data_IF_262633220086
#
_entry.id   IF_262633220086
#
_cell.length_a   1.000
_cell.length_b   1.000
_cell.length_c   1.000
_cell.angle_alpha   90.00
_cell.angle_beta   90.00
_cell.angle_gamma   90.00
#
_symmetry.space_group_name_H-M   'P 1'
#
loop_
_entity.id
_entity.type
_entity.pdbx_description
1 polymer ?
#
# COMPACT_ATOMS: atom_id res chain seq x y z
N UNK A 1 10.48 46.50 -13.23
CA UNK A 1 11.42 46.09 -14.38
C UNK A 1 10.54 44.37 -14.99
N UNK A 2 9.81 44.98 -16.37
CA UNK A 2 8.94 43.75 -17.30
C UNK A 2 9.55 43.19 -17.99
N UNK A 3 9.84 41.76 -18.48
CA UNK A 3 10.51 41.56 -19.62
C UNK A 3 9.78 39.93 -19.58
N UNK A 4 8.84 40.36 -20.69
CA UNK A 4 8.54 39.32 -21.66
C UNK A 4 9.61 38.22 -22.28
N UNK A 5 9.04 37.43 -22.56
CA UNK A 5 8.79 36.53 -23.77
C UNK A 5 8.36 35.01 -23.89
N UNK A 6 7.51 34.95 -24.55
CA UNK A 6 6.81 33.37 -25.19
C UNK A 6 7.77 32.89 -26.41
N UNK A 7 8.02 31.82 -26.02
CA UNK A 7 8.01 30.93 -27.53
C UNK A 7 7.20 29.56 -27.89
N UNK A 8 6.15 29.66 -27.88
CA UNK A 8 5.51 28.50 -28.47
C UNK A 8 6.20 27.84 -29.73
N UNK A 9 6.50 25.99 -29.28
CA UNK A 9 6.46 25.15 -30.28
C UNK A 9 5.20 24.58 -30.13
N UNK A 10 4.70 24.36 -31.17
CA UNK A 10 3.47 23.38 -31.38
C UNK A 10 3.99 21.97 -31.72
N UNK A 11 3.77 20.76 -31.63
CA UNK A 11 3.84 19.74 -32.64
C UNK A 11 3.02 19.06 -32.58
N UNK A 12 1.90 18.97 -33.56
CA UNK A 12 0.86 18.79 -34.24
C UNK A 12 0.67 16.92 -34.26
N UNK A 13 -0.78 16.26 -33.71
CA UNK A 13 -1.14 14.95 -34.16
C UNK A 13 -0.56 13.58 -34.21
N UNK A 14 -1.17 12.41 -34.43
CA UNK A 14 -2.75 12.43 -34.28
C UNK A 14 -2.59 11.26 -34.23
N UNK A 15 -3.60 10.45 -33.65
CA UNK A 15 -4.55 8.60 -34.00
C UNK A 15 -4.79 8.49 -32.97
N UNK A 16 -6.74 8.56 -33.03
CA UNK A 16 -7.68 7.58 -32.35
C UNK A 16 -7.46 6.20 -32.98
N UNK A 17 -7.19 5.07 -32.36
CA UNK A 17 -7.89 4.04 -32.95
C UNK A 17 -8.86 3.35 -31.73
N UNK A 18 -10.02 3.24 -31.27
CA UNK A 18 -11.11 2.26 -30.53
C UNK A 18 -10.41 1.03 -30.99
N UNK A 19 -11.19 -0.19 -29.95
CA UNK A 19 -12.61 -0.58 -29.85
C UNK A 19 -12.26 -1.28 -28.38
N UNK A 20 -14.17 -0.89 -28.14
CA UNK A 20 -14.69 -1.45 -26.81
C UNK A 20 -14.59 -3.20 -27.52
N UNK A 21 -14.83 -3.90 -26.64
CA UNK A 21 -15.28 -5.09 -26.54
C UNK A 21 -16.11 -5.49 -24.77
N UNK A 22 -17.61 -5.45 -24.86
CA UNK A 22 -18.39 -5.71 -24.23
C UNK A 22 -18.86 -7.73 -24.23
N UNK A 23 -18.29 -8.02 -22.81
CA UNK A 23 -18.89 -9.58 -22.60
C UNK A 23 -19.72 -9.38 -21.46
N UNK A 24 -20.85 -9.64 -21.63
CA UNK A 24 -22.29 -9.09 -20.53
C UNK A 24 -22.47 -10.61 -20.00
N UNK A 25 -22.91 -10.55 -18.64
CA UNK A 25 -23.25 -11.96 -17.94
C UNK A 25 -24.59 -12.41 -18.36
N UNK A 26 -24.56 -13.52 -17.78
CA UNK A 26 -26.06 -13.98 -17.44
C UNK A 26 -25.44 -15.22 -16.49
N UNK A 27 -25.93 -15.12 -15.32
CA UNK A 27 -25.91 -16.30 -13.99
C UNK A 27 -27.62 -16.70 -14.52
N UNK A 28 -27.86 -18.29 -14.45
CA UNK A 28 -28.50 -18.79 -12.46
C UNK A 28 -29.22 -19.83 -13.32
N UNK A 29 -29.32 -20.75 -12.06
CA UNK A 29 -28.61 -21.52 -10.89
C UNK A 29 -28.87 -22.80 -10.29
N UNK A 30 -28.10 -23.53 -10.08
CA UNK A 30 -28.29 -25.15 -9.48
C UNK A 30 -27.86 -24.87 -8.31
N UNK A 31 -28.61 -25.29 -6.99
CA UNK A 31 -28.37 -25.51 -5.52
C UNK A 31 -27.97 -27.24 -5.63
N UNK A 32 -26.88 -27.73 -4.69
CA UNK A 32 -26.82 -28.43 -4.63
C UNK A 32 -25.27 -28.72 -3.13
N UNK A 33 -25.62 -28.69 -2.13
CA UNK A 33 -24.85 -28.65 -0.79
C UNK A 33 -23.42 -29.58 -1.80
N UNK A 34 -22.19 -29.69 -0.67
CA UNK A 34 -21.32 -30.23 -0.31
C UNK A 34 -20.34 -29.15 0.31
N UNK A 35 -19.53 -29.68 1.28
CA UNK A 35 -18.67 -29.30 2.03
C UNK A 35 -17.18 -29.41 1.55
N UNK A 36 -16.54 -28.36 0.77
CA UNK A 36 -14.76 -28.37 0.98
C UNK A 36 -14.60 -27.01 0.93
N UNK A 37 -13.30 -27.10 2.01
CA UNK A 37 -11.67 -26.85 1.84
C UNK A 37 -12.05 -25.19 0.69
N UNK A 38 -12.36 -23.74 1.28
CA UNK A 38 -11.75 -22.84 0.86
C UNK A 38 -10.00 -22.47 1.18
N UNK A 39 -9.61 -23.46 0.71
CA UNK A 39 -8.10 -23.17 -0.02
C UNK A 39 -8.25 -21.83 -1.47
N UNK A 40 -8.62 -20.55 -1.16
CA UNK A 40 -8.43 -20.02 -2.52
C UNK A 40 -7.25 -18.98 -2.44
N UNK A 41 -6.28 -20.00 -2.71
CA UNK A 41 -5.34 -18.85 -4.25
C UNK A 41 -5.97 -18.61 -4.59
N UNK A 42 -5.88 -17.03 -5.02
CA UNK A 42 -6.08 -16.03 -6.00
C UNK A 42 -4.91 -15.34 -6.10
N UNK A 43 -4.06 -15.79 -6.72
CA UNK A 43 -2.81 -15.37 -7.21
C UNK A 43 -3.75 -13.83 -7.97
N UNK A 44 -3.58 -12.66 -7.65
CA UNK A 44 -3.61 -11.75 -8.25
C UNK A 44 -2.76 -10.48 -8.16
N UNK A 45 -1.29 -10.24 -7.82
CA UNK A 45 -0.98 -8.97 -8.15
C UNK A 45 -1.40 -8.39 -8.82
N UNK A 46 -2.64 -7.13 -8.32
CA UNK A 46 -2.50 -5.82 -8.70
C UNK A 46 -3.82 -5.36 -8.13
N UNK A 47 -3.73 -4.55 -7.38
CA UNK A 47 -4.49 -3.78 -6.29
C UNK A 47 -3.64 -2.45 -5.94
N UNK A 48 -3.64 -1.24 -7.01
CA UNK A 48 -3.91 0.14 -6.65
C UNK A 48 -5.01 0.37 -5.41
N UNK A 49 -4.82 -0.19 -4.37
CA UNK A 49 -5.77 -0.28 -3.32
C UNK A 49 -5.60 0.31 -2.27
N UNK A 50 -7.06 0.69 -1.43
CA UNK A 50 -7.04 1.36 -0.36
C UNK A 50 -7.26 0.51 0.80
N UNK A 51 -6.11 -0.21 1.52
CA UNK A 51 -6.34 -1.52 2.71
C UNK A 51 -6.75 -0.70 3.93
N UNK A 52 -7.45 -1.89 4.80
CA UNK A 52 -7.90 -0.96 6.32
C UNK A 52 -6.91 -2.12 7.32
N UNK A 53 -6.99 -1.49 8.09
CA UNK A 53 -6.43 -2.21 9.46
C UNK A 53 -6.77 -3.51 9.39
N UNK A 54 -5.87 -4.82 9.62
CA UNK A 54 -5.98 -6.39 9.62
C UNK A 54 -6.45 -6.61 8.45
N UNK A 55 -6.16 -5.85 7.51
CA UNK A 55 -6.25 -6.48 5.54
C UNK A 55 -5.13 -7.08 5.52
N UNK A 56 -4.75 -8.31 4.93
CA UNK A 56 -3.58 -8.55 4.15
C UNK A 56 -3.37 -8.16 3.12
N UNK A 57 -2.06 -7.62 2.60
CA UNK A 57 -1.45 -7.09 1.45
C UNK A 57 -0.44 -8.35 1.47
N UNK A 58 -0.65 -8.94 0.00
CA UNK A 58 0.21 -9.58 -0.43
C UNK A 58 0.92 -9.17 -1.81
N UNK A 59 2.63 -9.43 -1.81
CA UNK A 59 3.53 -8.52 -2.75
C UNK A 59 3.95 -9.85 -3.14
N UNK A 60 2.95 -10.16 -4.48
CA UNK A 60 3.14 -12.15 -4.84
C UNK A 60 4.63 -12.49 -4.83
N UNK A 61 5.39 -13.53 -3.88
CA UNK A 61 6.46 -13.79 -4.25
C UNK A 61 7.56 -12.95 -3.62
N UNK A 62 7.17 -11.71 -2.69
CA UNK A 62 8.49 -11.14 -2.02
C UNK A 62 7.69 -11.57 -0.24
N UNK A 63 6.27 -10.65 -0.11
CA UNK A 63 5.88 -10.30 1.42
C UNK A 63 4.56 -10.71 1.40
N UNK A 64 3.69 -10.70 2.60
CA UNK A 64 2.70 -10.43 2.60
C UNK A 64 3.03 -9.51 4.06
N UNK A 65 1.82 -8.71 4.36
CA UNK A 65 1.89 -7.61 5.62
C UNK A 65 0.48 -7.52 6.47
N UNK A 66 0.58 -6.76 7.04
CA UNK A 66 -0.88 -6.66 7.92
C UNK A 66 -0.47 -5.80 9.16
N UNK A 67 -1.23 -4.63 8.93
CA UNK A 67 -1.45 -3.44 9.99
C UNK A 67 -1.81 -4.15 10.95
N UNK A 68 -1.59 -4.39 12.10
CA UNK A 68 -2.52 -5.14 13.10
C UNK A 68 -2.81 -3.76 14.04
N UNK A 69 -2.15 -2.78 14.01
CA UNK A 69 -2.64 -1.31 14.87
C UNK A 69 -2.35 0.07 14.85
N UNK A 70 -2.98 0.53 15.12
CA UNK A 70 -2.26 2.24 14.51
C UNK A 70 -2.55 2.90 15.97
N UNK A 71 -1.88 3.39 17.00
CA UNK A 71 -2.13 4.80 18.07
C UNK A 71 -1.04 5.80 18.01
N UNK A 72 -1.71 6.89 18.73
CA UNK A 72 -0.89 7.59 19.36
C UNK A 72 -0.05 7.26 20.38
N UNK A 73 1.30 7.29 21.00
CA UNK A 73 2.20 6.97 21.89
C UNK A 73 2.58 8.27 22.92
N UNK A 74 2.46 8.20 23.83
CA UNK A 74 2.84 9.24 24.91
C UNK A 74 4.26 8.75 25.41
N UNK A 75 4.98 7.33 24.78
CA UNK A 75 5.86 7.04 25.63
C UNK A 75 7.43 7.76 24.20
N UNK A 76 8.69 7.96 25.13
CA UNK A 76 9.50 8.75 24.28
C UNK A 76 10.84 7.63 24.68
N UNK A 77 11.57 7.96 23.56
CA UNK A 77 12.75 7.76 23.26
C UNK A 77 14.03 7.98 24.05
N UNK A 78 14.21 7.62 25.57
CA UNK A 78 15.07 8.40 26.51
C UNK A 78 16.21 8.63 25.69
N UNK A 79 16.87 7.84 24.65
CA UNK A 79 18.12 8.11 23.87
C UNK A 79 18.09 9.02 22.61
N UNK A 80 17.39 8.77 22.19
CA UNK A 80 16.60 9.74 20.81
C UNK A 80 16.71 11.79 21.74
N UNK A 81 17.62 12.52 20.94
CA UNK A 81 17.52 13.83 21.14
C UNK A 81 16.51 14.69 20.30
N UNK A 82 15.75 13.87 18.97
CA UNK A 82 14.86 14.62 18.73
C UNK A 82 13.10 15.27 19.20
N UNK A 83 13.24 14.64 20.29
CA UNK A 83 12.19 15.57 21.08
C UNK A 83 10.66 15.41 20.17
N UNK A 84 10.05 14.94 19.56
CA UNK A 84 8.90 14.96 19.15
C UNK A 84 7.81 15.54 19.77
N UNK A 85 6.73 16.25 18.93
CA UNK A 85 5.61 16.49 19.90
C UNK A 85 4.82 15.42 20.01
N UNK A 86 4.74 14.69 19.14
CA UNK A 86 3.80 13.37 18.92
C UNK A 86 4.40 12.24 18.10
N UNK A 87 4.35 11.08 18.47
CA UNK A 87 4.59 9.75 18.05
C UNK A 87 3.25 8.93 18.00
N UNK A 88 3.30 8.73 16.92
CA UNK A 88 2.30 7.33 16.31
C UNK A 88 2.95 6.10 16.19
N UNK A 89 2.37 4.99 16.50
CA UNK A 89 3.07 3.82 16.58
C UNK A 89 1.99 2.84 16.30
N UNK A 90 3.11 2.16 15.01
CA UNK A 90 1.74 1.48 13.92
C UNK A 90 2.69 -0.11 14.15
N UNK A 91 1.79 -0.87 14.49
CA UNK A 91 2.36 -2.43 14.57
C UNK A 91 1.69 -3.12 13.31
N UNK A 92 2.90 -3.90 12.86
CA UNK A 92 2.42 -4.87 11.84
C UNK A 92 2.94 -6.01 12.30
N UNK A 93 2.44 -7.38 11.36
CA UNK A 93 3.00 -8.33 11.07
C UNK A 93 3.56 -8.66 9.34
N UNK A 94 4.91 -9.04 9.03
CA UNK A 94 5.36 -9.35 7.79
C UNK A 94 6.10 -10.63 7.73
N UNK A 95 5.33 -11.52 6.56
CA UNK A 95 5.76 -12.84 6.38
C UNK A 95 6.55 -12.53 5.10
N UNK A 96 8.04 -12.87 5.48
CA UNK A 96 8.67 -13.38 3.80
C UNK A 96 8.15 -14.23 3.07
N UNK A 97 7.91 -14.38 2.05
CA UNK A 97 7.23 -14.81 0.49
C UNK A 97 8.51 -16.04 -0.06
N UNK A 98 9.92 -15.16 0.25
CA UNK A 98 10.82 -15.47 -0.83
C UNK A 98 12.27 -16.42 -0.07
N UNK A 99 12.91 -16.84 -0.76
CA UNK A 99 14.22 -17.35 -0.21
C UNK A 99 15.35 -16.21 -0.30
N UNK A 100 15.10 -14.87 0.04
CA UNK A 100 15.96 -13.97 0.35
C UNK A 100 15.51 -13.10 2.21
N UNK A 101 16.45 -12.30 1.85
CA UNK A 101 16.41 -11.82 3.16
C UNK A 101 15.83 -10.67 2.98
N UNK A 102 14.42 -10.05 3.80
CA UNK A 102 13.86 -9.46 3.61
C UNK A 102 14.36 -8.02 5.08
N UNK A 103 14.72 -6.97 4.34
CA UNK A 103 15.29 -5.95 4.83
C UNK A 103 13.87 -4.81 5.65
N UNK A 104 13.67 -5.43 7.17
CA UNK A 104 12.57 -4.59 7.92
C UNK A 104 13.09 -3.05 8.57
N UNK A 105 12.06 -2.03 8.30
CA UNK A 105 12.23 -0.88 9.05
C UNK A 105 12.28 0.34 7.81
N UNK A 106 12.64 -0.10 6.79
CA UNK A 106 12.51 1.26 6.01
C UNK A 106 11.85 0.84 4.71
N UNK A 107 11.02 -0.39 4.77
CA UNK A 107 9.62 -0.91 3.47
C UNK A 107 8.45 0.09 3.74
N UNK A 108 8.26 0.69 4.88
CA UNK A 108 7.12 1.52 5.25
C UNK A 108 7.23 2.84 5.30
N UNK A 109 6.72 3.70 4.32
CA UNK A 109 6.13 5.07 4.35
C UNK A 109 5.15 5.89 4.96
N UNK A 110 5.21 6.45 6.19
CA UNK A 110 3.83 7.04 6.86
C UNK A 110 3.55 8.38 6.36
N UNK A 111 2.42 8.45 6.00
CA UNK A 111 1.58 10.14 5.64
C UNK A 111 0.56 10.40 6.34
N UNK A 112 0.93 11.64 7.30
CA UNK A 112 -0.74 12.01 7.95
C UNK A 112 -1.28 13.37 7.59
N UNK A 113 -2.20 13.51 7.05
CA UNK A 113 -2.63 14.58 6.40
C UNK A 113 -1.90 14.85 5.26
N UNK A 114 -1.45 13.74 4.39
CA UNK A 114 -0.67 14.67 3.01
C UNK A 114 0.64 14.14 2.96
N UNK A 115 1.04 14.94 4.34
CA UNK A 115 2.59 15.23 5.03
C UNK A 115 3.29 13.76 5.12
N UNK A 116 4.33 13.42 4.45
CA UNK A 116 5.48 12.12 5.13
C UNK A 116 6.05 12.10 6.49
N UNK A 117 5.71 11.42 7.16
CA UNK A 117 5.83 11.45 8.96
C UNK A 117 7.57 11.14 8.99
N UNK A 118 8.39 11.59 10.03
CA UNK A 118 9.39 10.88 10.26
C UNK A 118 9.41 9.73 10.56
N UNK A 119 10.88 9.16 10.58
CA UNK A 119 10.84 8.21 11.32
C UNK A 119 10.95 7.90 12.78
N UNK A 120 10.84 7.37 14.25
CA UNK A 120 10.69 7.85 15.84
C UNK A 120 11.69 6.37 15.83
N UNK A 121 12.53 5.72 16.59
CA UNK A 121 13.26 4.55 16.55
C UNK A 121 12.22 4.34 18.08
N UNK A 122 11.91 3.33 18.05
CA UNK A 122 11.45 2.03 18.78
C UNK A 122 12.33 1.76 19.90
N UNK A 123 11.97 1.52 21.43
CA UNK A 123 12.89 0.90 22.37
C UNK A 123 12.30 -0.64 22.10
N UNK A 124 13.16 -1.45 22.59
CA UNK A 124 12.88 -3.02 22.30
C UNK A 124 13.44 -3.23 23.50
N UNK A 125 12.82 -3.26 23.86
CA UNK A 125 12.81 -3.97 25.66
C UNK A 125 13.56 -5.69 25.53
#
# INVERSE_FOLDING_TARGET
MKKSTSLLVLWSAGILLSLTACGSKIESPKATSSEESTAQTSSQANAQGKYGIGDKITFDGQAEYTITGVEWSEERNQFDQSHPEKVLKVSYNVTNLSDKDLLIGSDIDLYVGGKKMGTYPNIVD
#
